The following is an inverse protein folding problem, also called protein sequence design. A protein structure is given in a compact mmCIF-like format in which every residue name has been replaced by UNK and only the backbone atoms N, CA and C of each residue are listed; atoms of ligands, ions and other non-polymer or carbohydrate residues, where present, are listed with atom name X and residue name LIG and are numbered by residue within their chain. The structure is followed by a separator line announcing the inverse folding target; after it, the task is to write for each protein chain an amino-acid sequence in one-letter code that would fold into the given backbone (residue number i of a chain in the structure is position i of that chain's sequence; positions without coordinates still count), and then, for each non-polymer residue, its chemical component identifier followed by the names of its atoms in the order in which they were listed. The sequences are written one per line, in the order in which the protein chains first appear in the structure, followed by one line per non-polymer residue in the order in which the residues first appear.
data_IF_141782936225
#
_entry.id   IF_141782936225
#
_cell.length_a   1.000
_cell.length_b   1.000
_cell.length_c   1.000
_cell.angle_alpha   90.00
_cell.angle_beta   90.00
_cell.angle_gamma   90.00
#
_symmetry.space_group_name_H-M   'P 1'
#
loop_
_entity.id
_entity.type
_entity.pdbx_description
1 polymer ?
#
# COMPACT_ATOMS: atom_id res chain seq x y z
N UNK A 1 12.77 -4.81 2.46
CA UNK A 1 11.07 -4.00 2.03
C UNK A 1 9.69 -4.64 2.27
N UNK A 2 8.52 -4.81 2.87
CA UNK A 2 7.71 -5.12 3.15
C UNK A 2 6.33 -4.09 2.17
N UNK A 3 5.05 -4.88 1.69
CA UNK A 3 4.20 -3.84 1.69
C UNK A 3 3.31 -3.98 2.72
N UNK A 4 2.88 -2.80 2.72
CA UNK A 4 1.32 -2.78 3.60
C UNK A 4 0.46 -2.10 2.82
N UNK A 5 -0.56 -3.05 2.86
CA UNK A 5 -2.13 -3.01 2.47
C UNK A 5 -3.24 -2.30 3.83
N UNK A 6 -3.65 -1.44 3.09
CA UNK A 6 -4.51 -0.70 4.24
C UNK A 6 -5.79 -0.95 3.67
N UNK A 7 -7.14 -1.11 4.07
CA UNK A 7 -8.65 -0.85 3.51
C UNK A 7 -8.54 0.73 4.27
N UNK A 8 -9.04 1.20 3.10
CA UNK A 8 -9.15 3.15 3.53
C UNK A 8 -10.50 2.86 3.31
N UNK A 9 -10.60 3.81 4.92
CA UNK A 9 -12.82 3.92 5.40
C UNK A 9 -12.84 5.27 4.45
N UNK A 10 -14.42 4.97 4.36
CA UNK A 10 -15.00 5.67 3.36
C UNK A 10 -14.65 7.22 3.41
N UNK A 11 -14.82 7.99 4.63
CA UNK A 11 -14.11 9.33 5.47
C UNK A 11 -12.99 9.45 5.22
N UNK A 12 -12.08 8.74 4.68
CA UNK A 12 -11.22 9.00 4.87
C UNK A 12 -10.67 9.04 3.03
N UNK A 13 -11.18 8.66 2.23
CA UNK A 13 -10.54 7.97 1.01
C UNK A 13 -10.22 8.97 0.35
N UNK A 14 -11.07 10.57 0.35
CA UNK A 14 -10.63 11.92 -0.65
C UNK A 14 -9.51 12.57 -0.11
N UNK A 15 -9.00 12.09 1.37
CA UNK A 15 -8.04 12.50 2.10
C UNK A 15 -6.30 11.77 1.63
N UNK A 16 -7.00 10.48 1.30
CA UNK A 16 -6.04 9.39 1.19
C UNK A 16 -5.15 9.64 -0.49
N UNK A 17 -6.43 9.98 -1.04
CA UNK A 17 -6.16 10.16 -2.83
C UNK A 17 -5.39 11.50 -2.97
N UNK A 18 -5.72 12.63 -2.38
CA UNK A 18 -5.30 13.91 -2.75
C UNK A 18 -3.67 12.74 -1.90
N UNK A 19 -3.08 12.43 -0.95
CA UNK A 19 -1.70 12.72 -0.81
C UNK A 19 -0.98 11.45 -1.75
N UNK A 20 -2.03 10.47 -2.18
CA UNK A 20 -1.26 9.63 -3.23
C UNK A 20 -1.08 10.40 -4.29
N UNK A 21 -1.65 11.86 -4.89
CA UNK A 21 -1.43 12.36 -5.70
C UNK A 21 -0.54 12.94 -5.89
N UNK A 22 0.04 13.62 -3.93
CA UNK A 22 1.21 14.29 -3.89
C UNK A 22 2.61 13.41 -4.09
N UNK A 23 2.40 12.07 -3.60
CA UNK A 23 3.51 11.25 -3.44
C UNK A 23 3.63 10.75 -5.14
N UNK A 24 2.76 10.76 -5.95
CA UNK A 24 2.87 10.31 -7.62
C UNK A 24 3.58 11.53 -8.02
N UNK A 25 3.40 12.59 -7.54
CA UNK A 25 4.25 13.82 -8.22
C UNK A 25 5.12 14.21 -7.64
N UNK A 26 5.54 13.34 -6.06
CA UNK A 26 7.19 13.72 -5.84
C UNK A 26 7.76 12.80 -6.47
N UNK A 27 7.68 11.55 -6.47
CA UNK A 27 8.45 10.17 -7.26
C UNK A 27 8.09 10.81 -8.95
N UNK A 28 7.19 10.96 -9.65
CA UNK A 28 7.56 12.03 -11.15
C UNK A 28 8.62 12.75 -11.07
N UNK A 29 9.02 13.58 -10.36
CA UNK A 29 10.21 14.62 -10.44
C UNK A 29 11.38 14.28 -9.69
N UNK A 30 11.27 13.30 -9.12
CA UNK A 30 12.96 12.45 -8.13
C UNK A 30 13.07 13.42 -7.09
N UNK A 31 11.69 13.82 -6.48
CA UNK A 31 11.43 14.38 -5.05
C UNK A 31 11.54 13.24 -3.52
N UNK A 32 12.98 13.26 -3.95
CA UNK A 32 12.98 11.99 -2.27
C UNK A 32 12.34 12.71 -1.07
N UNK A 33 12.37 13.57 -0.88
CA UNK A 33 12.06 14.21 0.65
C UNK A 33 10.54 14.56 0.39
N UNK A 34 9.95 14.56 -0.55
CA UNK A 34 8.30 14.67 -1.29
C UNK A 34 7.86 13.22 -0.79
N UNK A 35 8.87 12.24 -1.36
CA UNK A 35 8.35 10.89 -1.32
C UNK A 35 8.13 10.66 0.10
N UNK A 36 9.34 10.66 0.43
CA UNK A 36 9.59 10.25 2.35
C UNK A 36 8.11 11.19 2.79
N UNK A 37 7.60 12.43 2.89
CA UNK A 37 6.69 13.29 3.58
C UNK A 37 5.46 12.30 3.27
N UNK A 38 5.29 12.34 1.98
CA UNK A 38 3.84 12.31 1.36
C UNK A 38 3.64 10.66 1.94
N UNK A 39 4.87 9.69 2.05
CA UNK A 39 4.56 8.37 2.80
C UNK A 39 3.70 8.15 4.08
N UNK A 40 5.02 8.88 4.92
CA UNK A 40 4.90 8.78 6.43
C UNK A 40 3.10 9.96 6.49
N UNK A 41 3.15 10.83 6.24
CA UNK A 41 1.29 10.84 5.92
C UNK A 41 0.27 10.15 5.72
N UNK A 42 0.72 9.24 4.45
CA UNK A 42 -0.05 8.43 3.81
C UNK A 42 -0.15 7.19 5.47
N UNK A 43 0.59 6.68 5.49
CA UNK A 43 0.86 6.10 6.85
C UNK A 43 0.02 6.64 8.30
N UNK A 44 0.06 7.60 8.62
CA UNK A 44 -0.31 8.17 9.79
C UNK A 44 -2.07 8.48 9.71
N UNK A 45 -2.62 8.45 8.46
CA UNK A 45 -3.93 8.74 7.93
C UNK A 45 -4.59 7.40 7.85
N UNK A 46 -3.76 6.57 7.71
CA UNK A 46 -4.13 4.98 7.53
C UNK A 46 -3.91 4.21 8.85
N UNK A 47 -3.19 4.51 10.11
CA UNK A 47 -2.90 3.84 11.10
C UNK A 47 -3.92 3.07 11.74
N UNK A 48 -5.33 3.64 12.01
CA UNK A 48 -6.26 3.11 12.15
C UNK A 48 -7.03 2.00 11.25
N UNK A 49 -6.73 2.02 10.16
CA UNK A 49 -7.82 1.30 8.78
C UNK A 49 -6.70 -0.01 8.97
N UNK A 50 -7.72 -1.25 8.71
CA UNK A 50 -7.45 -2.28 8.60
C UNK A 50 -6.17 -2.70 7.44
N UNK A 51 -5.32 -2.91 8.20
CA UNK A 51 -4.04 -3.65 6.88
C UNK A 51 -3.96 -4.82 7.12
N UNK A 52 -3.04 -5.07 6.26
CA UNK A 52 -2.11 -6.41 6.35
C UNK A 52 -0.71 -5.98 5.36
N UNK A 53 0.36 -6.94 5.96
CA UNK A 53 1.87 -6.57 5.34
C UNK A 53 2.44 -7.82 4.46
N UNK A 54 2.70 -7.84 3.42
CA UNK A 54 3.41 -8.99 2.85
C UNK A 54 5.04 -8.51 2.66
N UNK A 55 5.15 -9.58 2.69
CA UNK A 55 6.75 -9.86 2.35
C UNK A 55 6.91 -9.11 0.65
N UNK A 56 7.88 -8.96 0.11
CA UNK A 56 7.91 -8.48 -1.91
C UNK A 56 7.55 -9.71 -1.96
N UNK A 57 8.55 -10.97 -1.31
CA UNK A 57 8.14 -12.25 -2.08
C UNK A 57 6.80 -12.69 -2.18
N UNK A 58 6.13 -12.89 -1.19
CA UNK A 58 4.41 -12.99 -0.81
C UNK A 58 3.80 -11.76 -1.67
N UNK A 59 4.21 -10.56 -1.92
CA UNK A 59 3.67 -9.74 -2.97
C UNK A 59 3.90 -9.97 -4.14
N UNK A 60 5.00 -10.31 -4.53
CA UNK A 60 5.34 -10.85 -6.25
C UNK A 60 4.61 -11.91 -6.25
N UNK A 61 4.08 -12.83 -5.88
CA UNK A 61 3.34 -14.07 -6.12
C UNK A 61 2.21 -13.82 -6.00
N UNK A 62 1.52 -12.61 -5.27
CA UNK A 62 0.18 -12.71 -5.70
C UNK A 62 -0.33 -11.70 -6.59
N UNK A 63 0.56 -10.70 -7.02
CA UNK A 63 0.23 -10.12 -8.28
C UNK A 63 0.69 -10.85 -9.21
N UNK A 64 1.43 -11.92 -9.09
CA UNK A 64 1.11 -13.07 -10.42
C UNK A 64 -0.29 -13.34 -10.51
N UNK A 65 -0.65 -14.04 -9.38
CA UNK A 65 -1.98 -14.35 -9.01
C UNK A 65 -2.93 -13.70 -9.97
N UNK A 66 -3.19 -12.47 -9.34
CA UNK A 66 -3.85 -11.24 -10.08
C UNK A 66 -3.74 -11.27 -11.79
N UNK A 67 -2.01 -11.12 -12.20
CA UNK A 67 -2.18 -11.08 -13.71
C UNK A 67 -2.36 -11.61 -14.21
N UNK A 68 -2.28 -13.44 -13.43
CA UNK A 68 -3.11 -14.84 -14.63
C UNK A 68 -4.50 -14.75 -14.85
N UNK A 69 -5.14 -13.66 -14.17
CA UNK A 69 -7.11 -13.39 -13.94
C UNK A 69 -6.88 -12.31 -14.92
N UNK A 70 -6.34 -11.14 -14.36
CA UNK A 70 -6.58 -9.88 -15.19
C UNK A 70 -5.18 -9.55 -15.86
N UNK A 71 -4.55 -9.89 -17.17
CA UNK A 71 -3.46 -9.53 -17.62
C UNK A 71 -3.24 -7.88 -17.44
N UNK A 72 -4.23 -6.99 -17.73
CA UNK A 72 -4.23 -6.10 -17.74
C UNK A 72 -3.89 -4.79 -16.56
N UNK A 73 -3.91 -5.72 -15.83
CA UNK A 73 -3.46 -5.33 -13.85
C UNK A 73 -2.60 -4.28 -13.94
N UNK A 74 -2.43 -3.08 -13.30
CA UNK A 74 -1.36 -2.34 -13.21
C UNK A 74 -1.45 -2.37 -11.53
N UNK A 75 -0.58 -2.39 -10.63
CA UNK A 75 -0.26 -2.08 -9.43
C UNK A 75 -0.59 -0.22 -9.35
N UNK A 76 -0.79 0.01 -8.11
CA UNK A 76 -0.73 1.64 -8.01
C UNK A 76 -0.75 1.89 -6.56
N UNK A 77 -0.71 3.18 -6.13
CA UNK A 77 -0.91 3.11 -4.87
C UNK A 77 -2.09 3.05 -4.13
N UNK A 78 -3.84 3.12 -5.49
CA UNK A 78 -4.67 3.14 -4.27
C UNK A 78 -5.51 2.16 -5.93
N UNK A 79 -5.92 1.13 -5.09
CA UNK A 79 -6.71 0.42 -6.10
C UNK A 79 -7.87 0.09 -5.58
N UNK A 80 -9.05 -0.58 -5.92
CA UNK A 80 -10.27 -1.38 -5.96
C UNK A 80 -10.12 -1.95 -5.23
N UNK A 81 -10.99 -2.07 -3.91
CA UNK A 81 -10.31 -3.35 -2.99
C UNK A 81 -10.85 -4.51 -3.60
N UNK A 82 -12.08 -4.66 -4.48
CA UNK A 82 -12.38 -6.15 -4.82
C UNK A 82 -11.41 -6.63 -5.96
N UNK A 83 -10.34 -6.11 -6.16
CA UNK A 83 -9.21 -7.12 -6.49
C UNK A 83 -8.38 -7.49 -5.56
N UNK A 84 -7.93 -7.15 -4.18
CA UNK A 84 -7.43 -7.42 -3.00
C UNK A 84 -8.75 -8.00 -2.10
N UNK A 85 -9.75 -8.97 -2.45
CA UNK A 85 -10.49 -9.50 -1.66
C UNK A 85 -9.74 -10.81 -1.16
N UNK A 86 -8.97 -11.38 -1.60
CA UNK A 86 -8.14 -12.54 -1.34
C UNK A 86 -7.23 -12.23 -0.03
N UNK A 87 -6.83 -10.68 -0.24
CA UNK A 87 -6.41 -11.19 1.34
C UNK A 87 -6.89 -9.84 2.39
N UNK A 88 -8.07 -9.98 2.41
CA UNK A 88 -9.06 -9.27 3.45
C UNK A 88 -11.09 -10.19 3.30
N UNK A 89 -10.52 -11.55 3.08
CA UNK A 89 -11.19 -12.30 3.49
C UNK A 89 -12.96 -12.20 4.31
N UNK A 90 -12.71 -11.21 5.58
CA UNK A 90 -13.50 -11.17 6.80
C UNK A 90 -14.10 -9.65 6.22
N UNK A 91 -13.89 -8.83 5.55
CA UNK A 91 -14.63 -7.69 5.28
C UNK A 91 -15.01 -7.81 3.68
N UNK A 92 -16.38 -6.72 3.39
CA UNK A 92 -16.79 -6.81 1.97
C UNK A 92 -15.61 -5.58 1.46
N UNK A 93 -14.91 -5.73 0.37
CA UNK A 93 -14.10 -4.71 -0.34
C UNK A 93 -14.99 -3.73 -1.06
N UNK A 94 -16.01 -4.75 -1.44
CA UNK A 94 -16.65 -4.16 -2.46
C UNK A 94 -16.73 -2.29 -2.38
N UNK A 95 -16.86 -1.66 -3.12
CA UNK A 95 -16.71 0.06 -2.78
C UNK A 95 -15.96 0.20 -2.15
N UNK A 96 -15.35 -0.78 -1.42
CA UNK A 96 -13.50 0.11 -0.81
C UNK A 96 -12.12 -0.15 -1.44
N UNK A 97 -11.54 1.64 -1.23
CA UNK A 97 -9.95 1.26 -1.92
C UNK A 97 -9.31 0.51 -0.79
N UNK A 98 -8.23 0.02 -1.76
CA UNK A 98 -6.77 -0.32 -0.94
C UNK A 98 -5.84 0.23 -1.30
N UNK A 99 -4.99 0.72 0.37
CA UNK A 99 -3.89 2.00 -0.31
C UNK A 99 -2.86 0.76 -0.08
N UNK A 100 -1.83 0.69 -0.83
CA UNK A 100 -0.63 0.37 -1.38
C UNK A 100 0.83 0.80 -1.20
N UNK A 101 1.75 0.63 0.16
CA UNK A 101 2.55 1.53 0.36
C UNK A 101 4.03 0.05 0.85
N UNK A 102 4.46 0.63 0.09
CA UNK A 102 5.92 0.46 0.13
C UNK A 102 6.19 0.77 1.70
N UNK A 103 6.76 -0.67 2.19
CA UNK A 103 7.54 0.05 3.91
C UNK A 103 9.07 -0.58 4.29
N UNK A 104 9.64 0.31 4.56
CA UNK A 104 11.29 -0.41 5.42
C UNK A 104 10.15 -1.63 6.51
N UNK A 105 10.83 -2.95 5.88
CA UNK A 105 9.97 -3.78 6.59
C UNK A 105 11.37 -3.96 7.85
N UNK A 106 10.64 -4.08 9.26
CA UNK A 106 11.67 -3.66 10.27
C UNK A 106 12.70 -4.49 10.19
N UNK A 107 13.80 -4.03 9.65
CA UNK A 107 15.03 -4.63 10.07
C UNK A 107 15.03 -4.30 11.73
N UNK A 108 14.58 -5.97 12.20
CA UNK A 108 14.98 -6.27 13.02
C UNK A 108 16.51 -5.61 13.60
N UNK A 109 17.03 -4.66 13.84
CA UNK A 109 18.53 -4.23 14.10
C UNK A 109 19.37 -5.43 14.63
N UNK A 110 19.91 -6.05 13.68
CA UNK A 110 20.94 -7.15 14.02
C UNK A 110 21.61 -6.39 15.47
N UNK A 111 21.47 -6.83 16.53
CA UNK A 111 22.25 -6.18 17.07
C UNK A 111 23.59 -6.88 17.16
N UNK A 112 25.03 -5.98 16.46
CA UNK A 112 26.04 -6.40 16.23
C UNK A 112 26.61 -5.97 18.24
N UNK A 113 26.68 -7.57 18.32
CA UNK A 113 27.04 -7.45 19.70
C UNK A 113 28.78 -7.23 19.23
N UNK A 114 29.71 -6.42 19.82
CA UNK A 114 30.57 -6.01 19.59
C UNK A 114 31.62 -6.57 20.81
#
# INVERSE_FOLDING_TARGET
MRIRFAVVSPDLLERVRAEVDVLRRAVNIGDMDGVDTATAHLLELTVDCRSIELSEEEWCTFLNEIRMRIPEFESSYLVPGTIFAPLFPTISVAGNYVLELPIDGDMEEEEVNV
#
